data_IF_657687647192
#
_entry.id   IF_657687647192
#
_cell.length_a   1.000
_cell.length_b   1.000
_cell.length_c   1.000
_cell.angle_alpha   90.00
_cell.angle_beta   90.00
_cell.angle_gamma   90.00
#
_symmetry.space_group_name_H-M   'P 1'
#
loop_
_entity.id
_entity.type
_entity.pdbx_description
1 polymer ?
#
# COMPACT_ATOMS: atom_id res chain seq x y z
N UNK A 1 16.55 5.76 -66.92
CA UNK A 1 15.22 7.21 -66.15
C UNK A 1 14.15 6.73 -66.79
N UNK A 2 13.39 7.06 -65.53
CA UNK A 2 11.74 6.73 -65.80
C UNK A 2 10.71 7.29 -66.41
N UNK A 3 9.46 6.77 -66.38
CA UNK A 3 7.88 7.40 -67.05
C UNK A 3 8.02 9.00 -65.93
N UNK A 4 7.53 9.66 -66.76
CA UNK A 4 6.45 11.07 -66.41
C UNK A 4 6.89 11.50 -67.92
N UNK A 5 5.73 12.76 -67.41
CA UNK A 5 4.68 13.11 -66.99
C UNK A 5 3.52 12.96 -67.95
N UNK A 6 2.17 13.42 -68.67
CA UNK A 6 2.20 15.05 -68.51
C UNK A 6 0.42 14.67 -68.72
N UNK A 7 -0.59 15.75 -68.58
CA UNK A 7 -1.79 15.87 -69.47
C UNK A 7 -1.73 17.23 -69.83
N UNK A 8 -1.99 17.82 -71.20
CA UNK A 8 -3.01 19.09 -71.36
C UNK A 8 -4.36 18.40 -72.45
N UNK A 9 -5.10 18.51 -72.16
CA UNK A 9 -6.12 20.13 -71.97
C UNK A 9 -6.21 20.62 -73.32
N UNK A 10 -7.85 20.37 -74.27
CA UNK A 10 -7.85 21.35 -74.80
C UNK A 10 -9.32 21.55 -74.89
N UNK A 11 -10.11 22.69 -75.00
CA UNK A 11 -10.93 23.41 -75.12
C UNK A 11 -12.32 23.20 -75.01
N UNK A 12 -12.32 23.37 -73.96
CA UNK A 12 -14.34 23.96 -73.41
C UNK A 12 -15.22 24.31 -75.24
N UNK A 13 -15.99 24.22 -75.75
CA UNK A 13 -17.12 25.16 -76.41
C UNK A 13 -18.24 24.51 -76.25
N UNK A 14 -19.49 25.37 -75.95
CA UNK A 14 -20.74 24.67 -75.95
C UNK A 14 -21.59 24.22 -76.49
N UNK A 15 -22.44 23.24 -76.25
CA UNK A 15 -23.63 23.15 -76.51
C UNK A 15 -24.72 22.90 -75.21
N UNK A 16 -26.72 23.99 -75.26
CA UNK A 16 -26.61 23.90 -74.36
C UNK A 16 -28.16 23.11 -75.06
N UNK A 17 -29.53 22.38 -74.28
CA UNK A 17 -30.50 21.87 -74.93
C UNK A 17 -29.44 20.43 -74.93
N UNK A 18 -30.27 19.03 -74.77
CA UNK A 18 -31.58 19.25 -74.46
C UNK A 18 -31.50 18.58 -72.59
N UNK A 19 -32.15 19.47 -71.84
CA UNK A 19 -32.85 18.76 -70.46
C UNK A 19 -34.08 19.20 -69.88
N UNK A 20 -34.88 19.21 -71.36
CA UNK A 20 -36.32 20.24 -71.10
C UNK A 20 -37.41 19.55 -70.15
N UNK A 21 -36.51 18.48 -68.93
CA UNK A 21 -37.81 17.70 -68.43
C UNK A 21 -36.91 17.92 -66.88
N UNK A 22 -37.27 19.05 -65.85
CA UNK A 22 -37.86 19.00 -64.43
C UNK A 22 -37.72 20.62 -63.59
N UNK A 23 -38.33 21.34 -65.11
CA UNK A 23 -38.27 22.87 -64.62
C UNK A 23 -40.01 22.95 -63.35
N UNK A 24 -39.62 22.24 -62.07
CA UNK A 24 -40.72 22.17 -61.20
C UNK A 24 -40.29 23.22 -60.11
N UNK A 25 -40.74 24.38 -60.85
CA UNK A 25 -40.43 25.65 -59.48
C UNK A 25 -41.06 25.05 -57.91
N UNK A 26 -40.21 24.55 -57.03
CA UNK A 26 -40.89 24.54 -55.59
C UNK A 26 -40.86 26.05 -55.12
N UNK A 27 -42.16 26.43 -54.82
CA UNK A 27 -42.82 27.52 -54.23
C UNK A 27 -42.03 27.64 -53.12
N UNK A 28 -41.66 28.53 -52.21
CA UNK A 28 -40.92 28.35 -51.14
C UNK A 28 -41.65 27.12 -50.00
N UNK A 29 -43.25 27.47 -49.90
CA UNK A 29 -43.85 26.69 -48.91
C UNK A 29 -43.17 25.21 -49.34
N UNK A 30 -43.19 24.42 -50.56
CA UNK A 30 -42.81 23.36 -50.71
C UNK A 30 -41.58 22.89 -50.18
N UNK A 31 -40.49 23.48 -50.11
CA UNK A 31 -38.95 23.90 -49.94
C UNK A 31 -39.43 23.65 -48.27
N UNK A 32 -40.08 24.41 -47.64
CA UNK A 32 -40.43 24.40 -46.20
C UNK A 32 -40.86 22.97 -45.70
N UNK A 33 -41.92 22.26 -46.58
CA UNK A 33 -42.49 21.11 -46.62
C UNK A 33 -41.54 20.00 -46.16
N UNK A 34 -40.50 20.11 -47.19
CA UNK A 34 -39.39 19.21 -47.26
C UNK A 34 -38.79 19.17 -45.99
N UNK A 35 -38.01 20.39 -45.25
CA UNK A 35 -37.53 20.99 -44.87
C UNK A 35 -37.66 19.87 -42.84
N UNK A 36 -38.81 20.77 -42.93
CA UNK A 36 -40.03 19.84 -41.82
C UNK A 36 -39.97 18.59 -41.86
N UNK A 37 -40.01 17.87 -43.12
CA UNK A 37 -39.82 16.37 -43.19
C UNK A 37 -38.44 15.54 -42.97
N UNK A 38 -37.32 16.71 -43.21
CA UNK A 38 -35.80 16.11 -42.64
C UNK A 38 -35.83 16.47 -41.35
N UNK A 39 -36.35 17.44 -40.69
CA UNK A 39 -36.10 17.63 -39.83
C UNK A 39 -36.67 17.16 -38.49
N UNK A 40 -37.78 16.45 -38.54
CA UNK A 40 -38.75 15.59 -38.23
C UNK A 40 -38.56 14.20 -38.11
N UNK A 41 -37.78 13.11 -39.27
CA UNK A 41 -36.92 12.51 -39.53
C UNK A 41 -35.69 12.52 -38.42
N UNK A 42 -34.69 13.62 -38.41
CA UNK A 42 -33.59 13.58 -37.43
C UNK A 42 -34.42 13.82 -36.24
N UNK A 43 -35.29 14.14 -35.93
CA UNK A 43 -35.71 13.96 -34.36
C UNK A 43 -36.01 12.75 -34.33
N UNK A 44 -37.34 11.85 -34.82
CA UNK A 44 -37.11 10.59 -34.49
C UNK A 44 -35.79 9.63 -34.37
N UNK A 45 -34.69 9.83 -35.42
CA UNK A 45 -33.21 9.47 -35.32
C UNK A 45 -32.82 9.78 -33.68
N UNK A 46 -32.89 10.76 -33.90
CA UNK A 46 -32.27 11.16 -32.23
C UNK A 46 -33.14 10.59 -31.05
N UNK A 47 -34.48 10.71 -30.90
CA UNK A 47 -35.62 10.45 -30.01
C UNK A 47 -35.38 8.55 -29.73
N UNK A 48 -34.81 7.74 -31.36
CA UNK A 48 -34.40 6.61 -31.43
C UNK A 48 -33.07 5.88 -30.66
N UNK A 49 -32.12 7.08 -31.04
CA UNK A 49 -30.94 7.12 -30.27
C UNK A 49 -30.79 7.37 -28.79
N UNK A 50 -31.38 8.42 -28.67
CA UNK A 50 -31.88 8.54 -26.99
C UNK A 50 -32.17 7.19 -26.18
N UNK A 51 -32.75 6.45 -26.71
CA UNK A 51 -33.65 5.59 -26.64
C UNK A 51 -32.97 4.47 -25.92
N UNK A 52 -32.29 4.04 -27.43
CA UNK A 52 -31.35 2.92 -27.45
C UNK A 52 -29.83 3.15 -26.26
N UNK A 53 -29.06 4.21 -26.27
CA UNK A 53 -28.41 4.74 -25.24
C UNK A 53 -28.66 4.13 -23.66
N UNK A 54 -30.32 5.01 -23.53
CA UNK A 54 -31.00 4.62 -22.36
C UNK A 54 -31.33 3.60 -21.78
N UNK A 55 -31.31 2.49 -22.90
CA UNK A 55 -31.32 1.11 -22.74
C UNK A 55 -29.98 0.13 -22.58
N UNK A 56 -29.07 0.94 -23.35
CA UNK A 56 -27.62 0.34 -23.01
C UNK A 56 -27.29 0.92 -21.60
N UNK A 57 -27.68 2.06 -21.24
CA UNK A 57 -27.43 2.63 -19.83
C UNK A 57 -27.91 1.44 -18.36
N UNK A 58 -29.24 1.68 -18.77
CA UNK A 58 -29.64 0.40 -17.63
C UNK A 58 -29.51 -0.49 -17.74
N UNK A 59 -29.02 -1.27 -18.83
CA UNK A 59 -28.02 -2.82 -18.91
C UNK A 59 -26.99 -2.85 -18.14
N UNK A 60 -25.89 -1.66 -18.51
CA UNK A 60 -24.84 -1.45 -18.12
C UNK A 60 -24.94 -1.44 -16.48
N UNK A 61 -26.04 -0.23 -16.01
CA UNK A 61 -25.95 -0.26 -14.24
C UNK A 61 -26.90 -1.54 -13.76
N UNK A 62 -27.62 -2.22 -14.14
CA UNK A 62 -28.03 -3.79 -13.75
C UNK A 62 -27.21 -4.67 -13.70
N UNK A 63 -26.21 -5.01 -14.93
CA UNK A 63 -24.85 -5.73 -14.82
C UNK A 63 -23.76 -5.04 -13.54
N UNK A 64 -23.37 -4.28 -13.40
CA UNK A 64 -22.63 -3.55 -12.56
C UNK A 64 -23.09 -3.90 -10.76
N UNK A 65 -25.03 -3.50 -10.66
CA UNK A 65 -25.38 -3.76 -9.75
C UNK A 65 -25.56 -5.55 -9.34
N UNK A 66 -25.62 -6.05 -10.27
CA UNK A 66 -25.51 -7.60 -10.29
C UNK A 66 -24.25 -7.86 -9.75
N UNK A 67 -23.49 -7.65 -9.97
CA UNK A 67 -21.81 -7.81 -9.86
C UNK A 67 -21.70 -7.19 -8.08
N UNK A 68 -21.52 -5.80 -8.22
CA UNK A 68 -21.60 -5.41 -6.68
C UNK A 68 -22.38 -5.79 -5.35
N UNK A 69 -23.88 -6.18 -6.11
CA UNK A 69 -24.08 -7.42 -4.88
C UNK A 69 -23.58 -9.01 -4.99
N UNK A 70 -23.44 -9.35 -5.65
CA UNK A 70 -22.26 -10.72 -5.93
C UNK A 70 -21.28 -10.71 -5.01
N UNK A 71 -20.50 -9.02 -5.08
CA UNK A 71 -19.37 -8.80 -4.43
C UNK A 71 -19.37 -8.83 -2.84
N UNK A 72 -20.83 -8.05 -2.63
CA UNK A 72 -21.25 -7.97 -0.73
C UNK A 72 -22.06 -9.20 -0.41
N UNK A 73 -22.38 -9.75 -1.26
CA UNK A 73 -22.72 -11.35 -0.80
C UNK A 73 -21.72 -12.11 -0.40
N UNK A 74 -20.47 -12.25 -1.30
CA UNK A 74 -18.97 -12.85 -0.72
C UNK A 74 -18.27 -12.35 0.54
N UNK A 75 -18.47 -11.03 0.40
CA UNK A 75 -17.90 -10.20 1.45
C UNK A 75 -18.78 -10.51 2.61
N UNK A 76 -20.07 -10.42 3.16
CA UNK A 76 -21.14 -11.11 3.67
C UNK A 76 -21.07 -12.35 4.44
N UNK A 77 -20.67 -13.10 3.44
CA UNK A 77 -20.61 -14.81 3.73
C UNK A 77 -19.04 -14.62 3.84
N UNK A 78 -18.10 -14.62 4.02
CA UNK A 78 -16.86 -14.42 3.96
C UNK A 78 -16.88 -13.56 5.93
N UNK A 79 -17.60 -12.68 6.09
CA UNK A 79 -17.65 -11.96 7.08
C UNK A 79 -18.78 -13.14 8.11
N UNK A 80 -19.50 -14.12 7.82
CA UNK A 80 -20.35 -14.78 8.50
C UNK A 80 -19.39 -15.76 8.97
N UNK A 81 -18.26 -16.37 7.89
CA UNK A 81 -17.61 -17.71 7.99
C UNK A 81 -16.55 -17.01 9.30
N UNK A 82 -15.90 -15.98 9.47
CA UNK A 82 -15.02 -15.26 9.82
C UNK A 82 -15.88 -14.89 11.43
N UNK A 83 -17.17 -15.01 11.80
CA UNK A 83 -18.00 -14.74 12.59
C UNK A 83 -18.08 -16.08 13.22
N UNK A 84 -18.36 -17.29 12.57
CA UNK A 84 -18.76 -18.60 13.06
C UNK A 84 -17.39 -19.36 13.69
N UNK A 85 -16.17 -18.96 12.87
CA UNK A 85 -14.47 -19.61 13.57
C UNK A 85 -14.87 -18.60 14.82
N UNK A 86 -14.87 -17.23 14.96
CA UNK A 86 -14.66 -16.54 16.05
C UNK A 86 -15.10 -16.98 17.33
N UNK A 87 -16.49 -17.47 17.29
CA UNK A 87 -17.40 -17.72 18.05
C UNK A 87 -16.92 -19.48 18.35
N UNK A 88 -16.35 -20.42 17.28
CA UNK A 88 -15.93 -21.67 18.06
C UNK A 88 -14.97 -21.09 18.65
N UNK A 89 -14.25 -20.77 18.58
CA UNK A 89 -12.74 -20.47 19.14
C UNK A 89 -13.28 -19.85 20.43
N UNK A 90 -14.15 -18.86 20.40
CA UNK A 90 -14.66 -18.40 21.58
C UNK A 90 -15.20 -19.87 23.12
N UNK A 91 -15.67 -20.82 22.21
CA UNK A 91 -16.49 -21.88 22.40
C UNK A 91 -15.10 -22.76 23.34
N UNK A 92 -14.37 -22.93 22.14
CA UNK A 92 -13.31 -23.63 22.91
C UNK A 92 -12.36 -23.68 23.87
N UNK A 93 -12.34 -21.85 24.06
CA UNK A 93 -11.64 -21.06 25.00
C UNK A 93 -12.28 -21.20 25.91
N UNK A 94 -13.64 -21.18 26.41
CA UNK A 94 -14.18 -21.37 27.61
C UNK A 94 -14.47 -22.84 28.01
N UNK A 95 -14.45 -23.36 26.81
CA UNK A 95 -14.31 -25.12 27.14
C UNK A 95 -13.33 -25.32 28.19
N UNK A 96 -12.18 -24.75 27.53
CA UNK A 96 -11.09 -25.13 28.38
C UNK A 96 -10.74 -24.43 29.42
N UNK A 97 -11.33 -23.19 29.62
CA UNK A 97 -11.14 -22.67 30.93
C UNK A 97 -12.03 -22.89 32.18
N UNK A 98 -13.09 -23.96 31.48
CA UNK A 98 -14.50 -24.77 32.15
C UNK A 98 -13.54 -26.27 32.60
N UNK A 99 -12.77 -27.14 32.17
CA UNK A 99 -11.84 -27.93 32.18
C UNK A 99 -10.96 -27.68 32.95
N UNK A 100 -10.27 -26.21 33.27
CA UNK A 100 -9.12 -25.93 33.56
C UNK A 100 -9.41 -25.69 35.29
N UNK A 101 -10.55 -24.69 35.19
CA UNK A 101 -11.29 -24.52 36.40
C UNK A 101 -11.82 -25.84 37.40
N UNK A 102 -12.65 -26.70 36.53
CA UNK A 102 -12.58 -28.14 37.01
C UNK A 102 -11.95 -28.82 37.66
N UNK A 103 -10.62 -29.16 37.39
CA UNK A 103 -9.17 -29.38 37.56
C UNK A 103 -8.74 -28.77 38.90
N UNK A 104 -9.16 -27.38 38.80
CA UNK A 104 -8.64 -26.70 39.65
C UNK A 104 -9.15 -26.62 41.49
N UNK A 105 -10.43 -27.09 40.89
CA UNK A 105 -11.42 -27.22 42.48
C UNK A 105 -10.85 -28.34 43.09
N UNK A 106 -10.53 -27.87 44.29
CA UNK A 106 -9.81 -28.04 45.21
C UNK A 106 -10.56 -29.49 45.99
N UNK A 107 -10.19 -30.53 45.65
CA UNK A 107 -10.81 -31.69 47.13
C UNK A 107 -10.08 -30.94 49.03
N UNK A 108 -11.04 -30.88 49.50
CA UNK A 108 -11.28 -29.84 50.24
C UNK A 108 -9.70 -29.59 50.97
N UNK A 109 -8.78 -28.39 51.41
CA UNK A 109 -7.90 -28.05 52.61
C UNK A 109 -8.48 -26.66 52.76
N UNK A 110 -8.90 -26.71 54.56
CA UNK A 110 -9.62 -25.41 54.93
C UNK A 110 -8.45 -24.07 55.06
N UNK A 111 -8.28 -23.24 54.36
CA UNK A 111 -7.41 -22.42 54.91
C UNK A 111 -8.23 -20.80 54.56
N UNK A 112 -8.24 -20.20 55.91
CA UNK A 112 -8.84 -18.79 55.21
C UNK A 112 -8.15 -17.47 54.78
N UNK A 113 -7.58 -17.40 53.91
CA UNK A 113 -7.16 -16.19 53.12
C UNK A 113 -8.01 -14.72 53.12
N UNK A 114 -7.81 -14.21 53.70
CA UNK A 114 -8.42 -12.31 53.90
C UNK A 114 -8.65 -11.61 52.61
N UNK A 115 -9.62 -11.34 52.44
CA UNK A 115 -9.84 -10.66 51.10
C UNK A 115 -8.93 -9.21 50.98
N UNK A 116 -8.66 -8.85 49.92
CA UNK A 116 -8.02 -7.95 49.60
C UNK A 116 -8.33 -7.50 48.16
N UNK A 117 -8.64 -5.78 48.26
CA UNK A 117 -9.41 -5.05 46.94
C UNK A 117 -8.92 -5.20 45.29
N UNK A 118 -9.85 -4.83 44.49
CA UNK A 118 -8.79 -4.13 43.36
C UNK A 118 -8.40 -5.15 42.29
N UNK A 119 -8.99 -4.49 41.04
CA UNK A 119 -10.09 -4.30 40.56
C UNK A 119 -9.76 -4.37 39.27
N UNK A 120 -10.88 -4.96 38.36
CA UNK A 120 -10.90 -5.26 36.68
C UNK A 120 -11.09 -3.88 36.40
N UNK A 121 -10.03 -3.20 35.38
CA UNK A 121 -10.10 -2.54 34.52
C UNK A 121 -8.93 -2.52 32.93
N UNK A 122 -8.66 -3.28 32.65
CA UNK A 122 -7.62 -4.02 31.46
C UNK A 122 -9.06 -3.94 30.00
N UNK A 123 -8.71 -2.51 29.07
CA UNK A 123 -9.39 -2.03 28.40
C UNK A 123 -8.83 -2.71 27.26
N UNK A 124 -9.89 -2.65 26.00
CA UNK A 124 -9.61 -3.38 24.92
C UNK A 124 -8.60 -2.32 23.48
N UNK A 125 -7.09 -2.57 24.59
CA UNK A 125 -6.40 -1.88 23.19
C UNK A 125 -5.07 -2.84 22.57
N UNK A 126 -5.63 -3.92 22.45
CA UNK A 126 -4.39 -5.21 21.63
C UNK A 126 -5.00 -5.27 20.55
N UNK A 127 -6.27 -5.46 20.06
CA UNK A 127 -7.63 -5.64 19.16
C UNK A 127 -7.18 -4.82 17.57
N UNK A 128 -6.64 -3.80 17.79
CA UNK A 128 -6.33 -2.61 16.71
C UNK A 128 -4.98 -2.51 16.47
N UNK A 129 -3.77 -3.88 17.28
CA UNK A 129 -2.37 -3.93 16.81
C UNK A 129 -2.56 -5.53 15.60
N UNK A 130 -3.56 -6.31 16.42
CA UNK A 130 -3.58 -7.49 15.66
C UNK A 130 -4.21 -7.32 14.50
N UNK A 131 -5.28 -6.60 13.95
CA UNK A 131 -5.80 -6.47 12.98
C UNK A 131 -4.66 -5.57 11.71
N UNK A 132 -3.63 -5.01 12.13
CA UNK A 132 -3.02 -4.68 11.33
C UNK A 132 -1.48 -5.30 10.90
N UNK A 133 -1.32 -6.27 11.33
CA UNK A 133 -0.47 -7.74 11.39
C UNK A 133 -1.24 -8.95 10.70
N UNK A 134 -2.41 -9.15 10.83
CA UNK A 134 -3.09 -10.64 9.83
C UNK A 134 -3.35 -9.73 8.50
N UNK A 135 -3.69 -8.45 8.43
CA UNK A 135 -4.08 -7.53 6.85
C UNK A 135 -2.28 -7.24 6.17
N UNK A 136 -1.34 -7.14 6.53
CA UNK A 136 0.19 -7.33 5.86
C UNK A 136 0.68 -8.90 6.07
N UNK A 137 0.04 -9.23 5.12
CA UNK A 137 1.43 -10.89 4.26
C UNK A 137 2.56 -10.56 5.36
N UNK A 138 3.07 -11.39 6.18
CA UNK A 138 4.44 -11.09 6.60
C UNK A 138 5.77 -10.86 5.55
N UNK A 139 6.05 -10.08 6.09
CA UNK A 139 6.97 -9.67 5.15
C UNK A 139 8.04 -10.92 4.16
N UNK A 140 8.23 -11.77 4.87
CA UNK A 140 8.79 -13.51 4.60
C UNK A 140 7.02 -13.84 3.50
N UNK A 141 6.41 -13.72 3.94
CA UNK A 141 5.33 -14.35 2.62
C UNK A 141 5.41 -14.05 1.62
N UNK A 142 5.08 -12.77 1.83
CA UNK A 142 5.30 -11.45 0.79
C UNK A 142 6.82 -11.64 -0.30
N UNK A 143 8.02 -11.85 0.46
CA UNK A 143 8.83 -12.76 -0.33
C UNK A 143 8.81 -14.04 -1.23
N UNK A 144 8.40 -14.90 -0.78
CA UNK A 144 7.75 -16.17 -1.09
C UNK A 144 6.67 -16.18 -2.23
N UNK A 145 6.23 -15.21 -2.13
CA UNK A 145 4.75 -15.24 -2.78
C UNK A 145 6.13 -14.85 -4.16
N UNK A 146 6.56 -13.42 -3.75
CA UNK A 146 6.99 -13.37 -4.96
C UNK A 146 8.40 -14.46 -5.53
N UNK A 147 9.04 -14.94 -5.07
CA UNK A 147 9.47 -16.36 -5.12
C UNK A 147 8.54 -16.43 -6.03
N UNK A 148 7.93 -17.57 -5.60
CA UNK A 148 6.81 -18.34 -6.21
C UNK A 148 6.46 -18.13 -7.64
N UNK A 149 5.58 -16.75 -7.72
CA UNK A 149 5.02 -15.62 -9.18
C UNK A 149 6.97 -15.58 -9.93
N UNK A 150 7.45 -15.95 -9.49
CA UNK A 150 8.87 -15.54 -10.23
C UNK A 150 9.62 -17.13 -11.28
N UNK A 151 9.54 -17.96 -10.35
CA UNK A 151 9.28 -19.17 -10.31
C UNK A 151 8.53 -19.59 -11.45
N UNK A 152 7.32 -19.08 -11.73
CA UNK A 152 6.03 -19.53 -12.41
C UNK A 152 6.79 -19.21 -13.35
N UNK A 153 7.04 -17.70 -13.73
CA UNK A 153 7.30 -16.65 -15.19
C UNK A 153 8.46 -17.38 -15.40
N UNK A 154 9.35 -17.24 -14.76
CA UNK A 154 10.93 -17.70 -15.16
C UNK A 154 10.34 -19.25 -15.31
N UNK A 155 10.46 -20.11 -16.68
CA UNK A 155 10.47 -21.54 -17.15
C UNK A 155 11.58 -21.43 -17.36
N UNK A 156 12.21 -22.73 -16.51
CA UNK A 156 13.69 -23.43 -16.33
C UNK A 156 13.66 -23.39 -17.88
N UNK A 157 15.15 -23.39 -18.35
CA UNK A 157 15.86 -23.58 -19.46
C UNK A 157 16.28 -24.98 -19.83
N UNK A 158 15.77 -25.65 -20.73
CA UNK A 158 15.83 -27.12 -20.82
C UNK A 158 16.78 -26.70 -22.15
N UNK A 159 17.88 -27.08 -22.38
CA UNK A 159 19.34 -26.89 -23.62
C UNK A 159 20.00 -28.22 -23.88
N UNK A 160 19.60 -28.94 -22.57
CA UNK A 160 20.53 -30.15 -23.25
C UNK A 160 19.79 -31.17 -24.08
N UNK A 161 20.67 -31.46 -25.56
CA UNK A 161 20.29 -32.23 -26.83
C UNK A 161 19.76 -31.67 -27.79
N UNK A 162 19.70 -29.83 -27.43
CA UNK A 162 18.87 -29.04 -29.08
C UNK A 162 20.37 -29.02 -29.36
N UNK A 163 19.26 -29.16 -31.08
CA UNK A 163 20.50 -28.78 -32.17
C UNK A 163 20.46 -27.52 -32.70
N UNK A 164 21.46 -27.02 -33.28
CA UNK A 164 22.29 -26.04 -33.53
C UNK A 164 20.88 -24.86 -33.70
N UNK A 165 19.86 -25.64 -34.37
CA UNK A 165 18.95 -24.38 -35.34
C UNK A 165 17.99 -24.11 -34.40
N UNK A 166 17.37 -25.44 -33.44
CA UNK A 166 16.36 -24.76 -32.53
C UNK A 166 16.91 -24.00 -31.44
N UNK A 167 18.45 -24.09 -31.06
CA UNK A 167 19.14 -23.23 -29.75
C UNK A 167 19.37 -21.43 -30.39
N UNK A 168 19.26 -21.23 -31.79
CA UNK A 168 19.32 -20.40 -32.47
C UNK A 168 17.74 -19.84 -32.35
N UNK A 169 16.65 -20.73 -32.64
CA UNK A 169 15.39 -20.50 -32.62
C UNK A 169 14.68 -20.23 -31.11
N UNK A 170 15.89 -20.70 -30.11
CA UNK A 170 15.33 -20.59 -28.91
C UNK A 170 15.60 -18.84 -28.74
N UNK A 171 17.14 -18.67 -28.74
CA UNK A 171 17.67 -17.38 -28.58
C UNK A 171 16.82 -16.27 -28.90
N UNK A 172 16.12 -16.44 -30.20
CA UNK A 172 14.87 -15.25 -30.38
C UNK A 172 13.75 -15.78 -30.05
N UNK A 173 13.25 -16.71 -29.35
CA UNK A 173 12.26 -16.40 -28.70
C UNK A 173 11.51 -15.80 -27.27
N UNK A 174 13.32 -16.27 -26.94
CA UNK A 174 14.03 -15.23 -25.25
C UNK A 174 14.29 -13.94 -25.74
N UNK A 175 15.15 -12.91 -26.75
CA UNK A 175 15.08 -12.23 -26.94
C UNK A 175 13.78 -11.23 -26.92
N UNK A 176 12.61 -11.95 -28.07
CA UNK A 176 11.32 -11.44 -28.30
C UNK A 176 10.78 -11.49 -27.17
N UNK A 177 11.03 -12.03 -25.56
CA UNK A 177 10.19 -12.19 -24.80
C UNK A 177 10.95 -10.87 -23.59
N UNK A 178 12.21 -10.94 -23.38
CA UNK A 178 13.00 -10.22 -22.47
C UNK A 178 12.29 -8.64 -22.99
N UNK A 179 12.29 -8.09 -24.43
CA UNK A 179 11.96 -7.06 -25.05
C UNK A 179 10.39 -6.72 -24.48
N UNK A 180 9.76 -7.28 -24.56
CA UNK A 180 8.33 -7.05 -23.92
C UNK A 180 8.69 -6.93 -22.71
N UNK A 181 8.88 -7.65 -21.86
CA UNK A 181 9.11 -7.64 -20.33
C UNK A 181 9.49 -6.03 -20.08
N UNK A 182 10.84 -5.69 -20.77
CA UNK A 182 11.70 -4.24 -20.72
C UNK A 182 10.36 -3.09 -20.86
N UNK A 183 9.08 -3.46 -22.01
CA UNK A 183 8.10 -2.61 -22.40
C UNK A 183 7.31 -2.26 -21.09
N UNK A 184 6.82 -3.44 -20.78
CA UNK A 184 6.01 -3.54 -19.31
C UNK A 184 6.71 -2.98 -18.23
N UNK A 185 7.89 -3.37 -17.74
CA UNK A 185 8.69 -2.66 -16.74
C UNK A 185 8.75 -1.09 -16.98
N UNK A 186 8.97 -0.49 -18.23
CA UNK A 186 8.97 1.24 -18.09
C UNK A 186 7.50 1.70 -18.13
N UNK A 187 6.50 0.83 -18.51
CA UNK A 187 4.94 1.28 -18.36
C UNK A 187 4.43 1.74 -16.87
N UNK A 188 4.84 0.45 -16.20
CA UNK A 188 5.05 -0.08 -14.77
C UNK A 188 5.78 1.23 -13.48
N UNK A 189 6.89 1.55 -13.99
CA UNK A 189 7.78 2.94 -13.57
C UNK A 189 6.72 3.61 -13.41
N UNK A 190 6.67 4.20 -14.86
CA UNK A 190 6.05 5.66 -14.85
C UNK A 190 4.41 5.60 -13.90
N UNK A 191 4.00 4.54 -14.34
CA UNK A 191 2.81 4.48 -13.42
C UNK A 191 2.87 4.37 -11.78
N UNK A 192 4.18 4.04 -11.68
CA UNK A 192 4.39 4.04 -9.99
C UNK A 192 5.82 5.30 -9.85
N UNK A 193 6.08 6.17 -10.86
CA UNK A 193 6.18 7.59 -10.26
C UNK A 193 5.23 8.55 -10.23
N UNK A 194 4.25 8.19 -10.88
CA UNK A 194 3.09 9.11 -11.21
C UNK A 194 2.05 9.17 -9.73
N UNK A 195 2.14 7.60 -9.36
CA UNK A 195 1.48 7.12 -7.92
C UNK A 195 2.57 7.68 -6.77
N UNK A 196 3.72 7.98 -6.89
CA UNK A 196 4.50 8.59 -5.99
C UNK A 196 4.60 10.32 -5.88
N UNK A 197 4.32 10.90 -6.85
CA UNK A 197 3.72 12.26 -7.25
C UNK A 197 2.10 12.41 -6.26
N UNK A 198 1.51 11.63 -6.82
CA UNK A 198 0.25 11.63 -6.21
C UNK A 198 0.03 11.65 -4.64
N UNK A 199 0.86 10.71 -4.01
CA UNK A 199 1.11 10.35 -2.59
C UNK A 199 1.77 11.72 -1.98
N UNK A 200 2.66 12.02 -2.48
CA UNK A 200 3.65 13.23 -1.91
C UNK A 200 2.56 14.12 -2.11
N UNK A 201 2.36 14.56 -3.12
CA UNK A 201 0.68 16.35 -2.63
C UNK A 201 -0.07 15.87 -1.47
N UNK A 202 -0.69 14.62 -1.64
CA UNK A 202 -1.63 14.45 -0.93
C UNK A 202 -0.93 14.26 0.53
N UNK A 203 0.29 14.11 1.07
CA UNK A 203 0.67 14.01 1.99
C UNK A 203 1.40 15.62 1.95
N UNK A 204 1.67 16.20 1.62
CA UNK A 204 2.00 17.80 1.79
C UNK A 204 0.12 18.28 2.18
N UNK A 205 -0.80 18.30 1.20
CA UNK A 205 -1.87 18.81 1.54
C UNK A 205 -2.69 17.99 3.12
N UNK A 206 -2.07 17.20 3.60
CA UNK A 206 -2.40 16.95 4.81
C UNK A 206 -1.74 17.27 6.02
N UNK A 207 -0.33 17.75 5.36
CA UNK A 207 0.28 18.09 6.72
C UNK A 207 0.20 20.07 6.62
N UNK A 208 -0.57 20.44 5.34
CA UNK A 208 -0.85 22.21 5.20
C UNK A 208 -2.36 22.07 6.27
N UNK A 209 -3.49 20.72 6.07
CA UNK A 209 -4.76 21.24 6.66
C UNK A 209 -4.30 20.61 8.09
N UNK A 210 -3.03 20.23 8.34
CA UNK A 210 -2.86 19.62 9.91
C UNK A 210 -2.33 21.03 10.86
N UNK A 211 -1.58 21.66 9.72
CA UNK A 211 -0.32 23.26 10.84
C UNK A 211 -1.78 23.60 10.60
N UNK A 212 -2.98 24.15 10.56
CA UNK A 212 -4.56 25.13 10.31
C UNK A 212 -4.36 24.99 11.75
N UNK A 213 -4.71 22.93 11.88
CA UNK A 213 -5.60 22.82 13.01
C UNK A 213 -4.59 22.93 14.39
N UNK A 214 -3.25 22.65 14.23
CA UNK A 214 -2.28 22.74 15.13
C UNK A 214 -2.23 23.88 16.20
N UNK A 215 -3.16 25.23 15.81
CA UNK A 215 -3.17 26.41 16.58
C UNK A 215 -4.02 26.05 17.79
N UNK A 216 -4.44 24.97 18.09
CA UNK A 216 -5.26 24.80 19.54
C UNK A 216 -4.51 23.37 19.53
N UNK A 217 -2.97 23.49 20.49
CA UNK A 217 -2.95 22.42 21.78
C UNK A 217 -2.71 21.13 21.15
N UNK A 218 -2.41 20.61 20.28
CA UNK A 218 -1.90 19.35 20.02
C UNK A 218 -0.49 19.55 19.93
N UNK A 219 0.23 18.50 20.54
CA UNK A 219 1.76 18.17 20.55
C UNK A 219 2.47 17.70 18.89
N UNK A 220 3.45 18.58 18.13
CA UNK A 220 3.93 17.84 17.25
C UNK A 220 4.35 16.37 17.04
N UNK A 221 3.56 15.28 16.22
CA UNK A 221 4.12 14.05 15.82
C UNK A 221 5.76 14.27 15.66
N UNK A 222 6.56 13.72 15.29
CA UNK A 222 7.20 13.75 15.39
C UNK A 222 7.55 12.84 14.28
N UNK A 223 7.77 13.74 12.98
CA UNK A 223 8.31 12.79 11.73
C UNK A 223 9.85 12.46 11.85
N UNK A 224 10.53 11.27 11.81
CA UNK A 224 11.54 10.89 12.01
C UNK A 224 12.34 12.00 11.27
N UNK A 225 13.56 12.53 12.25
CA UNK A 225 14.69 13.71 11.70
C UNK A 225 15.29 13.04 10.85
N UNK A 226 15.17 12.03 10.54
CA UNK A 226 16.79 11.06 9.40
C UNK A 226 15.89 11.79 7.97
N UNK A 227 15.90 12.28 7.84
CA UNK A 227 15.04 13.22 6.62
C UNK A 227 15.51 14.37 6.67
N UNK A 228 16.93 14.44 7.07
CA UNK A 228 17.20 16.33 6.24
C UNK A 228 17.35 16.72 4.87
N UNK A 229 15.94 17.86 5.29
CA UNK A 229 15.74 18.42 3.94
C UNK A 229 16.79 19.62 3.61
N UNK A 230 17.92 19.49 4.26
CA UNK A 230 19.02 20.63 3.70
C UNK A 230 20.35 19.73 3.04
N UNK A 231 20.14 18.70 3.44
CA UNK A 231 21.34 17.61 2.86
C UNK A 231 21.07 17.82 1.38
N UNK A 232 20.09 17.55 0.79
CA UNK A 232 19.55 17.45 -0.38
C UNK A 232 20.27 18.58 -1.34
N UNK A 233 20.14 20.07 -0.78
CA UNK A 233 20.61 21.02 -0.96
C UNK A 233 22.38 21.46 -1.22
N UNK A 234 22.61 20.39 -0.62
CA UNK A 234 24.45 20.50 -0.01
C UNK A 234 24.39 19.30 -0.72
N UNK A 235 24.85 19.00 -1.36
CA UNK A 235 25.67 17.49 -1.99
C UNK A 235 26.87 17.57 -1.89
N UNK A 236 27.20 18.55 -1.81
CA UNK A 236 28.93 18.75 -2.21
C UNK A 236 29.42 18.97 -0.60
N UNK A 237 28.56 18.95 0.23
CA UNK A 237 29.48 19.67 1.39
C UNK A 237 29.59 18.09 2.12
N UNK A 238 30.91 18.13 3.29
CA UNK A 238 30.36 17.08 4.09
C UNK A 238 29.05 16.73 5.06
N UNK A 239 29.00 16.07 5.19
CA UNK A 239 27.63 15.35 6.23
C UNK A 239 28.17 16.46 7.63
N UNK A 240 27.00 16.72 8.01
CA UNK A 240 26.79 17.09 9.72
C UNK A 240 27.22 17.03 10.58
N UNK A 241 28.94 16.81 11.09
CA UNK A 241 29.44 16.42 12.82
C UNK A 241 28.34 16.70 13.08
N UNK A 242 27.59 15.85 14.35
CA UNK A 242 27.05 16.18 15.19
C UNK A 242 27.61 16.68 16.66
N UNK A 243 28.03 17.66 16.85
CA UNK A 243 28.80 18.52 18.41
C UNK A 243 28.22 17.82 19.54
N UNK A 244 27.04 17.69 19.76
CA UNK A 244 26.43 17.01 20.34
C UNK A 244 25.41 15.91 20.73
N UNK A 245 25.70 14.97 21.92
CA UNK A 245 24.68 13.62 21.46
C UNK A 245 23.17 14.06 21.32
N UNK A 246 23.05 12.94 20.41
CA UNK A 246 21.53 12.93 20.24
C UNK A 246 20.45 13.03 21.80
N UNK A 247 20.65 12.40 22.45
CA UNK A 247 20.47 12.55 23.91
C UNK A 247 20.63 13.58 24.99
N UNK A 248 21.56 14.71 24.63
CA UNK A 248 22.54 15.93 25.43
C UNK A 248 21.12 17.17 25.47
N UNK A 249 19.96 17.30 24.18
CA UNK A 249 19.44 18.08 24.36
C UNK A 249 18.02 17.68 24.66
N UNK A 250 17.99 16.94 25.86
CA UNK A 250 16.47 17.13 26.28
C UNK A 250 16.50 18.06 27.70
N UNK A 251 15.35 19.12 27.61
CA UNK A 251 14.81 19.94 28.02
C UNK A 251 14.66 19.40 29.42
N UNK A 252 15.30 19.48 30.59
CA UNK A 252 15.07 19.72 32.07
C UNK A 252 13.51 20.24 32.28
N UNK A 253 12.37 19.79 32.48
CA UNK A 253 10.95 20.08 32.80
C UNK A 253 11.48 19.86 34.21
N UNK A 254 11.95 19.29 34.81
CA UNK A 254 12.00 19.80 36.45
C UNK A 254 11.93 21.23 37.15
N UNK A 255 11.12 21.08 37.98
CA UNK A 255 11.35 22.81 38.76
C UNK A 255 12.89 23.32 39.10
N UNK A 256 12.43 24.37 39.43
CA UNK A 256 14.40 25.26 39.75
C UNK A 256 14.83 24.59 41.29
N UNK A 257 13.68 24.24 41.89
CA UNK A 257 14.10 23.56 43.43
C UNK A 257 14.61 21.99 43.43
N UNK A 258 13.81 21.50 42.31
CA UNK A 258 14.24 20.36 41.99
C UNK A 258 15.69 19.89 41.39
N UNK A 259 15.67 21.17 40.56
CA UNK A 259 17.08 21.03 39.84
C UNK A 259 18.25 21.36 40.89
N UNK A 260 18.07 22.10 42.10
CA UNK A 260 18.97 22.63 42.80
C UNK A 260 19.46 21.73 43.97
N UNK A 261 18.66 20.78 44.21
CA UNK A 261 18.58 19.28 44.77
C UNK A 261 19.72 18.79 44.24
N UNK A 262 19.03 18.57 42.84
CA UNK A 262 19.84 17.53 42.10
C UNK A 262 21.31 17.46 42.15
N UNK A 263 21.69 18.85 42.15
CA UNK A 263 23.35 19.57 41.98
C UNK A 263 23.72 19.81 43.58
N UNK A 264 22.89 19.85 44.57
CA UNK A 264 23.88 19.53 45.75
C UNK A 264 24.06 17.93 46.05
N UNK A 265 23.15 17.18 45.64
CA UNK A 265 23.25 15.92 45.80
C UNK A 265 24.57 15.58 44.98
N UNK A 266 24.38 15.60 43.89
CA UNK A 266 25.99 15.82 43.13
C UNK A 266 26.79 16.61 43.57
N UNK A 267 26.89 17.60 44.35
CA UNK A 267 28.50 18.08 45.04
C UNK A 267 28.46 17.04 46.38
N UNK A 268 27.81 16.19 46.59
CA UNK A 268 28.08 15.13 47.79
C UNK A 268 29.15 13.77 47.27
N UNK A 269 29.97 13.84 47.27
CA UNK A 269 31.53 12.95 47.27
C UNK A 269 31.00 11.95 47.59
N UNK A 270 30.81 10.53 46.48
CA UNK A 270 30.13 9.22 46.70
C UNK A 270 30.97 8.83 48.07
N UNK A 271 30.61 7.67 49.12
CA UNK A 271 31.31 7.32 49.97
C UNK A 271 32.11 7.10 49.94
N UNK A 272 33.05 6.57 50.52
CA UNK A 272 34.63 5.73 49.82
C UNK A 272 33.69 4.29 49.88
N UNK A 273 34.95 3.75 48.85
CA UNK A 273 34.07 1.96 48.80
C UNK A 273 34.66 1.70 49.88
N UNK A 274 33.72 0.75 50.56
CA UNK A 274 33.99 -0.03 51.68
C UNK A 274 35.18 -1.25 51.08
N UNK A 275 36.31 -1.48 51.55
CA UNK A 275 37.78 -1.85 51.23
C UNK A 275 36.95 -3.44 52.23
N UNK A 276 36.15 -4.19 51.59
CA UNK A 276 35.92 -5.77 51.78
C UNK A 276 37.41 -6.21 51.72
N UNK A 277 38.12 -6.24 53.11
CA UNK A 277 39.21 -6.91 53.13
C UNK A 277 39.07 -8.63 53.19
N UNK A 278 39.57 -9.04 52.34
CA UNK A 278 39.34 -10.60 51.68
C UNK A 278 40.34 -11.51 53.08
N UNK A 279 40.36 -12.10 53.78
CA UNK A 279 41.57 -12.09 54.68
C UNK A 279 41.98 -13.48 53.93
N UNK A 280 43.25 -13.59 53.63
CA UNK A 280 44.03 -14.30 52.69
C UNK A 280 44.17 -15.91 53.36
N UNK A 281 43.23 -16.29 53.48
CA UNK A 281 43.69 -17.92 54.27
C UNK A 281 44.58 -18.60 53.41
N UNK A 282 45.89 -19.29 53.80
CA UNK A 282 46.94 -19.67 53.98
C UNK A 282 46.76 -20.96 53.37
N UNK A 283 46.55 -21.75 52.17
CA UNK A 283 45.82 -23.03 51.82
C UNK A 283 47.32 -23.70 51.37
N UNK A 284 47.91 -24.26 51.97
CA UNK A 284 49.17 -25.04 51.90
C UNK A 284 48.83 -26.11 51.06
N UNK A 285 49.72 -26.21 50.47
CA UNK A 285 49.84 -27.68 49.12
C UNK A 285 50.70 -28.43 49.79
N UNK A 286 50.33 -30.02 49.49
CA UNK A 286 51.71 -30.82 50.23
C UNK A 286 52.99 -30.47 48.83
N UNK A 287 54.21 -30.95 49.98
CA UNK A 287 55.28 -30.91 49.39
C UNK A 287 55.55 -32.20 47.52
N UNK A 288 56.34 -32.01 47.48
CA UNK A 288 56.16 -32.92 45.97
C UNK A 288 57.40 -33.90 46.73
N UNK A 289 57.23 -35.46 46.29
CA UNK A 289 58.34 -36.44 46.64
C UNK A 289 59.55 -36.65 45.82
N UNK A 290 60.77 -36.21 46.18
CA UNK A 290 61.64 -36.69 45.37
C UNK A 290 62.23 -38.12 45.39
N UNK A 291 62.42 -38.69 44.61
CA UNK A 291 62.81 -40.74 44.44
C UNK A 291 64.29 -40.58 44.56
N UNK A 292 64.51 -41.54 45.98
CA UNK A 292 65.55 -42.39 45.58
C UNK A 292 64.67 -44.06 46.08
#
# INVERSE_FOLDING_TARGET
MPKSVARNSSTCVQRKSDNCYKKLVLTGAGAQIVEKKFAWNSWQILKKRQKERVEEEKRLTELRAQEDARRKAEEEERRRKKQEEENKVKDERERKKREAEERLKPKGRNFKISKKSDSEKGGPELDTIMTKEELQKSKEQLEEEKRAILAQRIQPLVIDGLASDKLIEKAKELNDHIKRLEGDKYDLEQRFKRQQYDMIELAERARQMNKGKAKRGVTTVQVDESFDRLADKFTSAPPKIQLCSKYERHTDHRSYKERMVLFEDLAKEPPPPELIRVSKTVSQSPGAETAE
#
